data_IF_842680177945
#
_entry.id   IF_842680177945
#
_cell.length_a   1.000
_cell.length_b   1.000
_cell.length_c   1.000
_cell.angle_alpha   90.00
_cell.angle_beta   90.00
_cell.angle_gamma   90.00
#
_symmetry.space_group_name_H-M   'P 1'
#
loop_
_entity.id
_entity.type
_entity.pdbx_description
1 polymer ?
#
# COMPACT_ATOMS: atom_id res chain seq x y z
N UNK A 1 -8.70 -25.31 -12.67
CA UNK A 1 -7.99 -24.28 -13.43
C UNK A 1 -7.32 -23.66 -12.68
N UNK A 2 -6.24 -23.50 -13.09
CA UNK A 2 -4.60 -22.98 -12.45
C UNK A 2 -4.69 -21.02 -12.05
N UNK A 3 -4.45 -21.09 -11.04
CA UNK A 3 -4.27 -19.87 -10.46
C UNK A 3 -4.05 -18.81 -11.38
N UNK A 4 -2.43 -19.38 -12.05
CA UNK A 4 -1.74 -18.86 -12.99
C UNK A 4 -2.31 -18.10 -14.39
N UNK A 5 -3.73 -19.28 -14.95
CA UNK A 5 -4.52 -18.89 -15.89
C UNK A 5 -5.25 -17.89 -15.65
N UNK A 6 -6.44 -17.86 -14.26
CA UNK A 6 -7.12 -16.81 -14.31
C UNK A 6 -5.98 -15.30 -14.07
N UNK A 7 -4.86 -15.33 -13.45
CA UNK A 7 -4.18 -13.87 -13.73
C UNK A 7 -3.84 -13.49 -15.36
N UNK A 8 -3.26 -14.51 -15.93
CA UNK A 8 -2.85 -14.52 -17.37
C UNK A 8 -4.61 -14.14 -18.37
N UNK A 9 -5.31 -14.38 -17.99
CA UNK A 9 -6.81 -14.03 -18.50
C UNK A 9 -7.19 -12.79 -18.18
N UNK A 10 -6.54 -12.07 -16.89
CA UNK A 10 -7.32 -10.89 -16.52
C UNK A 10 -6.31 -9.86 -17.15
N UNK A 11 -5.05 -10.02 -17.12
CA UNK A 11 -4.25 -9.15 -18.11
C UNK A 11 -4.51 -9.15 -19.64
N UNK A 12 -5.27 -9.75 -20.14
CA UNK A 12 -5.82 -9.69 -21.95
C UNK A 12 -7.01 -8.26 -22.18
N UNK A 13 -7.22 -7.29 -21.24
CA UNK A 13 -7.55 -6.54 -21.94
C UNK A 13 -7.19 -4.80 -21.35
N UNK A 14 -6.12 -4.24 -22.16
CA UNK A 14 -6.49 -2.77 -22.23
C UNK A 14 -5.84 -2.18 -20.91
N UNK A 15 -3.95 -1.41 -21.12
CA UNK A 15 -3.24 -1.07 -20.32
C UNK A 15 -4.28 0.35 -20.01
N UNK A 16 -4.32 -0.13 -18.11
CA UNK A 16 -5.16 1.55 -17.61
C UNK A 16 -4.11 2.29 -17.08
N UNK A 17 -3.78 3.25 -17.51
CA UNK A 17 -2.99 4.89 -17.35
C UNK A 17 -2.53 4.93 -15.89
N UNK A 18 -4.29 4.65 -15.36
CA UNK A 18 -4.30 4.56 -14.12
C UNK A 18 -3.46 4.16 -13.08
N UNK A 19 -3.82 2.80 -13.17
CA UNK A 19 -3.06 1.54 -12.73
C UNK A 19 -1.34 1.52 -12.91
N UNK A 20 -1.01 1.93 -13.95
CA UNK A 20 0.31 2.44 -14.26
C UNK A 20 1.20 3.51 -13.67
N UNK A 21 0.24 4.44 -13.37
CA UNK A 21 0.75 5.26 -12.56
C UNK A 21 0.40 4.80 -10.97
N UNK A 22 -0.27 4.02 -10.80
CA UNK A 22 -0.08 3.29 -9.34
C UNK A 22 1.05 2.57 -9.06
N UNK A 23 1.06 1.54 -10.10
CA UNK A 23 2.31 0.99 -10.04
C UNK A 23 3.78 1.44 -9.95
N UNK A 24 3.85 2.64 -10.50
CA UNK A 24 5.20 3.94 -10.71
C UNK A 24 5.03 4.63 -9.17
N UNK A 25 3.77 5.32 -8.64
CA UNK A 25 3.66 5.64 -7.38
C UNK A 25 4.58 4.51 -6.39
N UNK A 26 4.25 3.25 -7.06
CA UNK A 26 4.27 2.39 -5.23
C UNK A 26 6.20 1.65 -5.41
N UNK A 27 6.31 2.16 -7.31
CA UNK A 27 8.38 1.82 -7.25
C UNK A 27 8.79 2.75 -6.41
N UNK A 28 8.57 4.05 -6.41
CA UNK A 28 9.12 5.17 -6.12
C UNK A 28 9.27 5.42 -4.54
N UNK A 29 8.56 4.80 -4.49
CA UNK A 29 8.52 5.19 -2.76
C UNK A 29 8.42 3.61 -1.41
N UNK A 30 8.65 3.97 -0.07
CA UNK A 30 8.66 3.06 0.42
C UNK A 30 7.83 2.60 1.45
N UNK A 31 7.67 1.83 2.66
CA UNK A 31 6.35 1.45 2.85
C UNK A 31 4.91 1.85 2.52
N UNK A 32 4.36 1.30 1.21
CA UNK A 32 3.43 1.48 0.82
C UNK A 32 2.63 0.87 0.92
N UNK A 33 1.07 0.71 1.70
CA UNK A 33 0.29 -0.10 1.68
C UNK A 33 -1.15 0.54 1.18
N UNK A 34 -1.64 -0.76 0.34
CA UNK A 34 -3.06 -0.71 -0.33
C UNK A 34 -4.75 -0.54 0.83
N UNK A 35 -5.52 0.21 -0.01
CA UNK A 35 -6.66 0.57 0.27
C UNK A 35 -8.05 0.06 -0.22
N UNK A 36 -8.62 -0.67 -0.07
CA UNK A 36 -10.08 -0.93 -1.06
C UNK A 36 -10.81 -0.25 -0.51
N UNK A 37 -11.20 1.51 -1.69
CA UNK A 37 -12.76 1.67 -1.20
C UNK A 37 -13.37 1.31 -1.97
N UNK A 38 -15.12 1.18 -0.97
CA UNK A 38 -16.12 0.78 -1.81
C UNK A 38 -16.28 1.59 -2.62
N UNK A 39 -17.27 1.32 -3.67
CA UNK A 39 -17.83 1.51 -4.61
C UNK A 39 -19.34 2.28 -3.88
N UNK A 40 -19.57 3.62 -4.47
CA UNK A 40 -20.58 4.25 -3.82
C UNK A 40 -21.50 5.13 -4.95
N UNK A 41 -22.81 6.04 -4.31
CA UNK A 41 -23.39 6.23 -5.57
C UNK A 41 -22.76 6.95 -6.68
N UNK A 42 -21.52 7.65 -6.59
CA UNK A 42 -20.61 8.50 -7.45
C UNK A 42 -19.12 8.19 -7.43
N UNK A 43 -18.89 7.64 -7.31
CA UNK A 43 -17.30 6.93 -7.57
C UNK A 43 -17.76 5.07 -7.35
N UNK A 44 -16.75 4.42 -8.01
CA UNK A 44 -16.77 3.22 -8.78
C UNK A 44 -15.45 2.76 -7.60
N UNK A 45 -15.53 0.91 -7.66
CA UNK A 45 -14.43 0.62 -6.59
C UNK A 45 -13.17 1.48 -7.01
N UNK A 46 -12.50 1.61 -5.65
CA UNK A 46 -10.99 2.42 -5.83
C UNK A 46 -10.20 1.56 -5.56
N UNK A 47 -8.97 1.73 -5.65
CA UNK A 47 -7.59 1.32 -4.86
C UNK A 47 -6.84 2.66 -4.71
N UNK A 48 -6.59 2.38 -3.03
CA UNK A 48 -6.02 3.50 -3.09
C UNK A 48 -4.52 3.43 -1.91
N UNK A 49 -3.54 4.31 -2.77
CA UNK A 49 -2.45 3.65 -2.04
C UNK A 49 -1.51 4.81 -1.34
N UNK A 50 -1.14 4.40 0.10
CA UNK A 50 -0.51 5.50 0.75
C UNK A 50 0.39 4.98 1.21
N UNK A 51 1.58 5.97 1.37
CA UNK A 51 2.99 5.62 1.32
C UNK A 51 3.52 6.03 2.89
N UNK A 52 4.33 5.86 3.22
CA UNK A 52 5.43 5.76 4.68
C UNK A 52 4.89 7.20 5.23
N UNK A 53 5.01 8.23 4.67
CA UNK A 53 4.81 9.69 4.80
C UNK A 53 3.21 10.01 4.94
N UNK A 54 2.42 9.39 4.01
CA UNK A 54 1.20 9.90 3.88
C UNK A 54 0.63 10.10 2.32
N UNK A 55 1.78 10.40 1.86
CA UNK A 55 1.38 10.54 0.82
C UNK A 55 0.38 9.75 -0.01
N UNK A 56 -0.39 9.77 -1.26
CA UNK A 56 -1.25 8.80 -1.61
C UNK A 56 -2.02 9.36 -3.06
N UNK A 57 -1.98 7.69 -3.86
CA UNK A 57 -2.70 7.89 -4.95
C UNK A 57 -3.39 6.69 -5.38
N UNK A 58 -4.23 7.30 -6.56
CA UNK A 58 -6.00 6.24 -6.28
C UNK A 58 -6.29 5.63 -8.12
N UNK A 59 -6.58 4.98 -8.09
CA UNK A 59 -6.88 4.73 -9.37
C UNK A 59 -8.33 3.65 -9.44
N UNK A 60 -9.43 3.76 -10.42
CA UNK A 60 -10.57 2.99 -10.23
C UNK A 60 -10.25 1.20 -10.73
N UNK A 61 -10.77 0.52 -10.07
CA UNK A 61 -10.69 -1.12 -10.25
C UNK A 61 -11.94 -1.38 -10.61
N UNK A 62 -12.13 -2.77 -11.57
CA UNK A 62 -13.43 -2.85 -11.67
C UNK A 62 -14.29 -3.56 -10.74
N UNK A 63 -13.21 -4.36 -9.95
CA UNK A 63 -13.43 -4.91 -8.41
C UNK A 63 -12.62 -5.21 -7.03
N UNK A 64 -13.25 -5.27 -6.01
CA UNK A 64 -11.99 -5.31 -4.67
C UNK A 64 -11.10 -6.29 -5.73
N UNK A 65 -11.17 -7.36 -5.30
CA UNK A 65 -10.07 -8.84 -6.07
C UNK A 65 -9.16 -8.04 -6.61
N UNK A 66 -9.52 -6.97 -8.19
CA UNK A 66 -8.60 -6.82 -9.08
C UNK A 66 -7.38 -5.44 -8.16
N UNK A 67 -7.93 -5.08 -7.02
CA UNK A 67 -7.14 -4.18 -6.40
C UNK A 67 -6.07 -4.83 -5.58
N UNK A 68 -6.55 -6.07 -4.75
CA UNK A 68 -6.01 -6.71 -3.87
C UNK A 68 -4.95 -7.33 -5.24
N UNK A 69 -5.20 -8.32 -5.87
CA UNK A 69 -4.34 -9.22 -6.85
C UNK A 69 -3.24 -7.89 -7.83
N UNK A 70 -3.47 -6.71 -7.76
CA UNK A 70 -2.74 -5.69 -8.05
C UNK A 70 -1.41 -5.38 -6.81
N UNK A 71 -1.64 -5.25 -5.99
CA UNK A 71 -1.49 -5.06 -4.22
C UNK A 71 -0.50 -6.55 -4.23
N UNK A 72 -0.98 -7.65 -3.93
CA UNK A 72 -0.28 -8.95 -4.21
C UNK A 72 1.00 -9.06 -5.03
N UNK A 73 0.94 -8.98 -6.57
CA UNK A 73 2.12 -8.67 -7.24
C UNK A 73 3.22 -8.02 -6.81
N UNK A 74 2.98 -6.68 -6.36
CA UNK A 74 3.71 -6.15 -5.59
C UNK A 74 4.68 -5.84 -4.50
N UNK A 75 3.70 -6.99 -3.70
CA UNK A 75 4.25 -7.36 -2.47
C UNK A 75 4.02 -6.39 -1.30
N UNK A 76 3.09 -5.80 -1.70
CA UNK A 76 2.06 -4.86 -1.22
C UNK A 76 0.97 -5.28 -0.01
N UNK A 77 0.45 -4.74 1.33
CA UNK A 77 -0.22 -5.43 2.02
C UNK A 77 -1.69 -4.62 1.43
N UNK A 78 -2.58 -5.05 1.41
CA UNK A 78 -3.91 -4.44 1.19
C UNK A 78 -5.01 -4.59 2.18
N UNK A 79 -5.79 -3.63 2.63
CA UNK A 79 -7.06 -3.71 3.26
C UNK A 79 -8.09 -3.20 2.54
N UNK A 80 -9.52 -3.60 3.48
CA UNK A 80 -10.58 -3.16 3.19
C UNK A 80 -10.80 -1.31 4.25
N UNK A 81 -11.10 0.00 3.09
CA UNK A 81 -10.98 0.96 3.74
C UNK A 81 -12.20 1.35 4.89
N UNK A 82 -13.18 0.14 4.59
CA UNK A 82 -14.59 0.26 5.67
C UNK A 82 -14.21 0.02 6.85
N UNK A 83 -13.50 -0.87 6.96
CA UNK A 83 -13.07 -1.92 7.95
C UNK A 83 -12.24 -1.32 8.99
N UNK A 84 -11.19 -0.98 8.42
CA UNK A 84 -9.94 -0.22 8.74
C UNK A 84 -9.82 1.34 9.10
N UNK A 85 -10.34 1.80 8.13
CA UNK A 85 -10.69 3.44 7.85
C UNK A 85 -9.12 3.79 6.97
N UNK A 86 -8.76 5.17 7.07
CA UNK A 86 -7.59 5.83 6.58
C UNK A 86 -6.97 5.62 7.39
N UNK A 87 -5.16 5.59 7.17
CA UNK A 87 -4.32 5.46 8.13
C UNK A 87 -4.03 7.06 8.35
N UNK A 88 -3.53 7.42 9.83
CA UNK A 88 -3.52 8.67 10.18
C UNK A 88 -2.56 9.34 9.60
N UNK A 89 -1.50 8.79 8.78
CA UNK A 89 -0.16 9.67 8.12
C UNK A 89 -1.21 9.98 6.95
N UNK A 90 -1.91 9.75 6.69
CA UNK A 90 -2.84 10.29 5.08
C UNK A 90 -3.30 11.57 5.67
N UNK A 91 -4.12 11.50 6.74
CA UNK A 91 -4.67 12.68 7.54
C UNK A 91 -3.64 13.85 7.55
N UNK A 92 -2.76 13.60 8.06
CA UNK A 92 -1.44 14.54 8.33
C UNK A 92 -1.28 15.03 7.13
N UNK A 93 -0.54 14.23 6.60
CA UNK A 93 -0.42 14.59 4.87
C UNK A 93 -1.31 15.62 4.26
N UNK A 94 -2.73 15.26 4.46
CA UNK A 94 -3.73 15.70 3.91
C UNK A 94 -4.20 17.85 4.60
N UNK A 95 -3.53 17.53 5.90
CA UNK A 95 -3.75 18.33 6.57
C UNK A 95 -2.54 19.07 7.01
N UNK A 96 -0.96 19.12 6.11
CA UNK A 96 -0.11 19.41 5.87
C UNK A 96 0.95 19.35 7.05
N UNK A 97 0.82 18.46 8.01
CA UNK A 97 1.66 17.78 9.31
C UNK A 97 2.37 16.53 8.82
N UNK A 98 3.13 16.84 7.38
CA UNK A 98 3.46 15.35 7.19
C UNK A 98 4.71 15.48 7.94
N UNK A 99 4.81 14.18 8.43
CA UNK A 99 6.39 14.00 9.16
C UNK A 99 7.59 14.38 8.26
N UNK A 100 8.62 13.91 8.61
CA UNK A 100 10.45 14.41 8.03
C UNK A 100 10.60 13.10 7.36
N UNK A 101 10.84 12.59 6.09
CA UNK A 101 11.23 11.69 5.38
C UNK A 101 12.58 10.72 5.64
N UNK A 102 13.38 11.96 6.58
CA UNK A 102 14.80 11.16 6.82
C UNK A 102 14.57 10.97 8.04
N UNK A 103 13.92 11.60 8.98
CA UNK A 103 13.75 11.30 11.02
C UNK A 103 12.86 10.11 10.54
N UNK A 104 12.09 9.45 9.56
CA UNK A 104 11.70 8.09 9.35
C UNK A 104 12.32 6.89 8.99
N UNK A 105 13.38 7.34 8.01
CA UNK A 105 14.52 6.66 7.23
C UNK A 105 15.38 5.97 8.63
N UNK A 106 15.65 7.13 9.30
CA UNK A 106 16.20 6.87 10.63
C UNK A 106 16.13 5.75 11.72
N UNK A 107 14.43 6.30 11.76
CA UNK A 107 13.44 5.96 12.90
C UNK A 107 13.32 3.87 12.34
N UNK A 108 13.21 3.73 11.09
CA UNK A 108 13.50 2.32 10.33
C UNK A 108 14.65 1.83 10.28
N UNK A 109 15.93 2.63 10.31
CA UNK A 109 17.17 1.58 9.99
C UNK A 109 17.25 1.34 11.55
N UNK A 110 17.08 2.51 12.44
CA UNK A 110 17.35 2.18 13.71
C UNK A 110 16.40 0.72 14.61
N UNK A 111 15.42 0.51 14.04
CA UNK A 111 14.25 -0.53 14.52
C UNK A 111 14.59 -1.97 13.90
N UNK A 112 15.34 -1.69 12.55
CA UNK A 112 16.08 -2.40 12.03
C UNK A 112 17.39 -3.38 12.69
N UNK A 113 17.89 -2.14 13.23
CA UNK A 113 18.94 -3.11 13.99
C UNK A 113 18.72 -3.34 15.31
N UNK A 114 18.23 -3.00 15.58
CA UNK A 114 17.43 -3.59 17.05
C UNK A 114 16.92 -4.97 17.41
N UNK A 115 15.98 -5.30 15.82
CA UNK A 115 15.52 -6.38 15.55
C UNK A 115 16.62 -7.48 15.00
N UNK A 116 17.37 -6.90 14.51
CA UNK A 116 18.54 -7.65 13.93
C UNK A 116 19.77 -7.91 14.91
N UNK A 117 19.80 -7.69 15.82
CA UNK A 117 20.83 -7.79 16.72
C UNK A 117 19.89 -7.77 18.41
N UNK A 118 19.20 -8.99 18.50
CA UNK A 118 18.55 -9.06 19.65
C UNK A 118 19.66 -9.40 20.88
N UNK A 119 19.19 -7.99 21.82
CA UNK A 119 20.07 -8.11 23.05
C UNK A 119 20.65 -9.42 23.64
N UNK A 120 22.25 -9.16 23.21
CA UNK A 120 23.20 -10.40 23.43
C UNK A 120 23.13 -10.73 25.37
N UNK A 121 22.83 -9.47 25.90
CA UNK A 121 21.88 -9.35 27.30
C UNK A 121 20.87 -9.65 28.17
N UNK A 122 20.02 -10.49 27.55
CA UNK A 122 19.14 -11.39 27.66
C UNK A 122 19.56 -12.46 28.92
N UNK A 123 19.01 -12.32 30.18
CA UNK A 123 19.50 -13.49 30.82
C UNK A 123 18.73 -14.65 30.73
N UNK A 124 19.54 -15.72 30.67
CA UNK A 124 18.94 -16.86 30.50
C UNK A 124 18.36 -17.45 31.61
N UNK A 125 17.44 -17.58 32.03
CA UNK A 125 16.48 -18.23 33.08
C UNK A 125 16.07 -19.31 32.54
#
# INVERSE_FOLDING_TARGET
MSFGDWLRNFFSQKRNPQLEALESFARDRKGVEGYIEPRTATQPTTLLLVDRVGDSARAPVREPQDGAAFCERLGIPVYDAQVIGYPQRMVDFESGRKPDPEALDKTFEDLERRFSEPDKDTPNN
#
